data_IF_460468466715
#
_entry.id   IF_460468466715
#
_cell.length_a   1.000
_cell.length_b   1.000
_cell.length_c   1.000
_cell.angle_alpha   90.00
_cell.angle_beta   90.00
_cell.angle_gamma   90.00
#
_symmetry.space_group_name_H-M   'P 1'
#
loop_
_entity.id
_entity.type
_entity.pdbx_description
1 polymer ?
#
# COMPACT_ATOMS: atom_id res chain seq x y z
N UNK A 1 22.14 -15.79 4.10
CA UNK A 1 22.53 -14.99 5.47
C UNK A 1 22.13 -13.45 5.99
N UNK A 2 21.57 -13.13 6.55
CA UNK A 2 20.57 -11.98 7.18
C UNK A 2 21.05 -11.64 8.20
N UNK A 3 21.61 -10.45 7.55
CA UNK A 3 22.08 -9.38 8.56
C UNK A 3 20.72 -7.93 8.59
N UNK A 4 19.76 -8.57 9.31
CA UNK A 4 19.40 -7.34 9.69
C UNK A 4 19.83 -6.45 10.74
N UNK A 5 19.88 -5.55 10.64
CA UNK A 5 20.90 -4.82 11.80
C UNK A 5 20.63 -5.43 13.14
N UNK A 6 22.05 -5.61 13.59
CA UNK A 6 22.48 -5.80 15.15
C UNK A 6 21.19 -5.20 16.23
N UNK A 7 21.08 -6.00 17.01
CA UNK A 7 19.53 -5.89 17.89
C UNK A 7 20.06 -4.39 19.15
N UNK A 8 21.40 -4.12 18.81
CA UNK A 8 21.62 -3.03 19.51
C UNK A 8 21.73 -1.08 18.67
N UNK A 9 20.50 -1.48 17.95
CA UNK A 9 20.40 -0.22 17.43
C UNK A 9 18.84 0.18 16.69
N UNK A 10 17.83 -0.74 17.56
CA UNK A 10 16.70 -0.42 17.69
C UNK A 10 16.19 0.84 18.42
N UNK A 11 16.17 1.63 17.59
CA UNK A 11 15.66 2.94 18.11
C UNK A 11 13.88 2.43 19.31
N UNK A 12 14.28 2.37 20.11
CA UNK A 12 13.42 2.12 21.12
C UNK A 12 12.26 3.16 21.12
N UNK A 13 11.00 2.69 20.27
CA UNK A 13 10.10 3.27 19.77
C UNK A 13 9.16 3.06 21.04
N UNK A 14 9.06 4.29 21.51
CA UNK A 14 7.86 3.84 22.48
C UNK A 14 7.15 4.06 22.10
N UNK A 15 6.20 2.97 21.91
CA UNK A 15 5.15 2.86 21.05
C UNK A 15 4.11 2.62 22.26
N UNK A 16 4.38 2.80 23.89
CA UNK A 16 2.83 3.53 24.66
C UNK A 16 2.93 5.48 24.27
N UNK A 17 3.44 5.82 24.24
CA UNK A 17 3.44 7.03 23.74
C UNK A 17 2.52 7.73 22.42
N UNK A 18 2.28 6.22 21.25
CA UNK A 18 1.88 6.27 20.22
C UNK A 18 0.40 6.49 20.26
N UNK A 19 -0.56 7.50 19.76
CA UNK A 19 -1.82 7.46 19.24
C UNK A 19 -2.63 6.90 18.31
N UNK A 20 -1.23 7.13 17.16
CA UNK A 20 -2.20 6.55 15.90
C UNK A 20 -1.16 6.05 15.13
N UNK A 21 -1.80 5.03 14.10
CA UNK A 21 -1.05 3.95 13.01
C UNK A 21 -1.43 4.32 12.27
N UNK A 22 -0.99 4.91 10.79
CA UNK A 22 -1.28 4.91 9.85
C UNK A 22 -1.06 3.51 9.23
N UNK A 23 -1.22 2.61 7.95
CA UNK A 23 -1.35 1.36 7.88
C UNK A 23 -1.59 1.67 5.80
N UNK A 24 -0.53 0.96 5.28
CA UNK A 24 -0.81 0.89 4.13
C UNK A 24 -1.39 -0.38 4.29
N UNK A 25 -2.11 -0.87 3.07
CA UNK A 25 -2.88 -1.61 2.37
C UNK A 25 -2.19 -2.79 1.84
N UNK A 26 -1.34 -2.64 0.26
CA UNK A 26 -1.04 -3.50 -0.36
C UNK A 26 0.99 -3.45 -0.06
N UNK A 27 1.26 -4.72 0.05
CA UNK A 27 2.44 -4.97 1.06
C UNK A 27 2.72 -5.19 2.42
N UNK A 28 1.53 -4.62 2.86
CA UNK A 28 1.39 -4.76 4.28
C UNK A 28 0.66 -5.33 5.41
N UNK A 29 -0.93 -5.09 4.66
CA UNK A 29 -2.01 -5.39 5.29
C UNK A 29 -2.30 -7.25 4.40
N UNK A 30 -2.52 -6.62 2.94
CA UNK A 30 -2.75 -7.56 1.65
C UNK A 30 -1.63 -7.94 0.99
N UNK A 31 -1.48 -8.71 0.66
CA UNK A 31 -0.34 -9.49 -0.22
C UNK A 31 0.06 -8.51 -1.82
N UNK A 32 0.61 -8.17 -2.56
CA UNK A 32 0.98 -7.76 -3.87
C UNK A 32 0.60 -8.46 -4.77
N UNK A 33 0.70 -9.50 -4.86
CA UNK A 33 0.25 -10.78 -5.95
C UNK A 33 -1.01 -10.42 -6.86
N UNK A 34 -2.32 -10.07 -6.11
CA UNK A 34 -3.39 -9.58 -6.79
C UNK A 34 -2.91 -8.20 -8.07
N UNK A 35 -2.34 -7.39 -7.55
CA UNK A 35 -2.14 -5.85 -8.26
C UNK A 35 -0.56 -6.19 -9.47
N UNK A 36 -0.12 -7.50 -9.10
CA UNK A 36 1.41 -7.62 -10.19
C UNK A 36 0.59 -8.39 -10.60
N UNK A 37 -0.29 -9.42 -10.77
CA UNK A 37 -0.59 -10.11 -11.58
C UNK A 37 -1.63 -9.30 -12.29
N UNK A 38 -2.66 -8.81 -12.19
CA UNK A 38 -3.22 -7.85 -12.92
C UNK A 38 -2.78 -7.11 -13.83
N UNK A 39 -1.88 -6.25 -13.54
CA UNK A 39 -0.81 -5.14 -14.28
C UNK A 39 0.07 -5.95 -15.26
N UNK A 40 1.01 -7.25 -14.82
CA UNK A 40 1.26 -7.81 -15.26
C UNK A 40 1.87 -8.69 -16.50
N UNK A 41 -0.02 -9.42 -16.10
CA UNK A 41 -0.38 -10.29 -17.09
C UNK A 41 -1.58 -9.96 -17.65
N UNK A 42 -2.92 -10.11 -16.49
CA UNK A 42 -4.17 -10.18 -16.61
C UNK A 42 -4.50 -9.11 -17.76
N UNK A 43 -3.97 -7.89 -17.75
CA UNK A 43 -4.75 -6.70 -18.46
C UNK A 43 -3.90 -6.81 -19.61
N UNK A 44 -2.30 -6.97 -19.98
CA UNK A 44 -2.02 -7.28 -20.78
C UNK A 44 -2.45 -8.23 -21.68
N UNK A 45 -2.98 -9.56 -21.30
CA UNK A 45 -3.52 -10.45 -21.76
C UNK A 45 -4.95 -9.95 -22.66
N UNK A 46 -6.27 -9.38 -21.77
CA UNK A 46 -7.14 -8.36 -22.40
C UNK A 46 -6.77 -7.96 -23.25
N UNK A 47 -5.77 -6.59 -23.23
CA UNK A 47 -5.32 -5.83 -24.71
C UNK A 47 -5.05 -6.34 -25.55
N UNK A 48 -4.50 -7.83 -25.38
CA UNK A 48 -4.02 -8.61 -26.58
C UNK A 48 -5.51 -9.05 -27.62
N UNK A 49 -6.12 -9.42 -26.72
CA UNK A 49 -7.42 -10.00 -27.21
C UNK A 49 -8.39 -8.87 -27.71
N UNK A 50 -8.56 -7.75 -27.05
CA UNK A 50 -9.35 -6.76 -27.93
C UNK A 50 -8.64 -6.09 -28.95
N UNK A 51 -7.84 -5.89 -29.47
CA UNK A 51 -6.76 -5.06 -30.12
C UNK A 51 -6.58 -6.45 -31.40
N UNK A 52 -6.70 -7.56 -31.02
CA UNK A 52 -6.11 -8.56 -31.87
C UNK A 52 -4.52 -9.14 -32.23
N UNK A 53 -3.73 -8.52 -31.36
CA UNK A 53 -2.26 -8.89 -31.62
C UNK A 53 -1.72 -9.61 -30.59
N UNK A 54 -0.73 -10.34 -30.98
CA UNK A 54 0.49 -11.25 -30.17
C UNK A 54 0.51 -10.64 -28.74
N UNK A 55 0.07 -11.18 -27.80
CA UNK A 55 0.63 -11.32 -26.70
C UNK A 55 2.12 -10.73 -26.05
N UNK A 56 3.31 -10.82 -26.72
CA UNK A 56 4.19 -10.29 -26.31
C UNK A 56 4.44 -8.43 -26.39
N UNK A 57 3.51 -8.45 -28.14
CA UNK A 57 3.75 -7.23 -28.69
C UNK A 57 2.53 -6.37 -27.09
N UNK A 58 1.30 -7.42 -26.99
CA UNK A 58 0.63 -6.31 -25.80
C UNK A 58 1.23 -5.99 -24.65
N UNK A 59 1.97 -6.69 -24.14
CA UNK A 59 2.97 -6.77 -22.89
C UNK A 59 3.85 -5.40 -23.24
N UNK A 60 4.96 -5.49 -24.30
CA UNK A 60 5.46 -4.40 -24.11
C UNK A 60 4.97 -2.72 -24.51
N UNK A 61 3.63 -2.78 -25.27
CA UNK A 61 2.56 -1.96 -25.52
C UNK A 61 2.09 -1.07 -24.08
N UNK A 62 1.84 -2.34 -23.04
CA UNK A 62 1.18 -1.85 -22.10
C UNK A 62 2.30 -1.53 -20.64
N UNK A 63 3.18 -2.59 -20.95
CA UNK A 63 4.11 -2.19 -19.84
C UNK A 63 5.08 -0.98 -20.28
N UNK A 64 4.56 -0.17 -21.37
CA UNK A 64 5.85 0.97 -21.51
C UNK A 64 4.26 2.09 -21.00
N UNK A 65 3.01 1.98 -21.50
CA UNK A 65 2.35 2.91 -20.96
C UNK A 65 2.13 2.69 -19.63
N UNK A 66 2.16 1.35 -18.59
CA UNK A 66 3.09 1.82 -16.84
C UNK A 66 4.04 2.29 -16.86
N UNK A 67 4.93 2.34 -17.60
CA UNK A 67 5.91 2.97 -17.12
C UNK A 67 6.12 4.26 -16.89
N UNK A 68 5.32 4.82 -18.28
CA UNK A 68 5.33 6.38 -18.06
C UNK A 68 4.75 7.30 -17.52
N UNK A 69 3.40 6.19 -16.80
CA UNK A 69 2.80 6.72 -16.05
C UNK A 69 3.32 6.73 -14.19
N UNK A 70 4.42 6.19 -14.07
CA UNK A 70 4.72 5.16 -12.47
C UNK A 70 4.96 6.54 -11.53
N UNK A 71 4.69 6.64 -10.36
CA UNK A 71 4.76 7.52 -9.35
C UNK A 71 3.58 8.57 -9.68
N UNK A 72 2.98 8.96 -10.51
CA UNK A 72 1.76 9.85 -10.34
C UNK A 72 0.25 9.22 -9.91
N UNK A 73 -0.29 10.49 -10.36
CA UNK A 73 -2.07 9.72 -9.98
C UNK A 73 -2.66 8.79 -10.59
N UNK A 74 -2.41 9.49 -11.81
CA UNK A 74 -3.01 8.75 -12.89
C UNK A 74 -2.76 7.18 -13.43
N UNK A 75 -1.39 6.64 -11.99
CA UNK A 75 -1.19 5.21 -12.28
C UNK A 75 -1.67 4.57 -11.82
N UNK A 76 -2.68 5.19 -10.49
CA UNK A 76 -3.38 4.35 -9.54
C UNK A 76 -4.80 4.72 -10.02
N UNK A 77 -5.32 5.05 -10.83
CA UNK A 77 -6.32 5.86 -11.37
C UNK A 77 -6.88 4.76 -12.68
N UNK A 78 -7.77 4.06 -12.12
CA UNK A 78 -8.78 2.80 -13.13
C UNK A 78 -9.91 3.15 -14.36
N UNK A 79 -10.10 4.39 -13.78
CA UNK A 79 -10.89 5.38 -15.37
C UNK A 79 -9.93 6.12 -15.82
N UNK A 80 -8.70 6.17 -15.22
CA UNK A 80 -7.46 6.88 -16.37
C UNK A 80 -7.25 5.74 -17.27
N UNK A 81 -7.26 4.09 -16.90
CA UNK A 81 -6.49 3.20 -17.41
C UNK A 81 -7.79 2.41 -18.64
N UNK A 82 -8.76 2.31 -17.88
CA UNK A 82 -10.23 2.48 -18.93
C UNK A 82 -10.28 3.19 -20.12
N UNK A 83 -10.35 4.20 -20.14
CA UNK A 83 -10.36 4.88 -21.06
C UNK A 83 -8.88 5.07 -21.95
N UNK A 84 -7.41 4.70 -21.35
CA UNK A 84 -6.37 4.78 -22.17
C UNK A 84 -6.58 3.35 -22.77
N UNK A 85 -6.70 2.50 -22.11
CA UNK A 85 -6.44 1.00 -23.68
C UNK A 85 -8.15 0.79 -23.70
N UNK A 86 -8.91 1.38 -23.79
CA UNK A 86 -10.29 0.43 -23.86
C UNK A 86 -11.51 -0.46 -23.30
N UNK A 87 -10.96 -1.09 -22.04
CA UNK A 87 -11.01 -1.85 -21.05
C UNK A 87 -11.77 -1.29 -20.20
N UNK A 88 -12.65 -2.21 -19.62
CA UNK A 88 -13.22 -2.08 -18.19
C UNK A 88 -12.74 -2.69 -17.20
N UNK A 89 -11.43 -1.83 -16.81
CA UNK A 89 -10.17 -1.77 -16.11
C UNK A 89 -11.22 -2.58 -14.44
N UNK A 90 -12.23 -2.05 -14.23
CA UNK A 90 -12.80 -2.33 -12.79
C UNK A 90 -13.48 -4.09 -12.53
N UNK A 91 -14.17 -3.98 -14.20
CA UNK A 91 -14.82 -5.39 -14.65
C UNK A 91 -13.55 -6.57 -14.53
N UNK A 92 -12.70 -5.85 -14.70
CA UNK A 92 -11.97 -7.28 -14.81
C UNK A 92 -11.04 -7.46 -13.86
N UNK A 93 -10.87 -6.55 -12.80
CA UNK A 93 -10.39 -6.66 -11.40
C UNK A 93 -11.48 -7.51 -10.32
N UNK A 94 -12.40 -7.71 -11.00
CA UNK A 94 -13.86 -8.36 -9.96
C UNK A 94 -14.25 -9.62 -10.74
N UNK A 95 -12.91 -9.97 -11.67
CA UNK A 95 -13.28 -11.39 -12.33
C UNK A 95 -12.84 -12.33 -10.81
N UNK A 96 -13.37 -13.82 -10.74
CA UNK A 96 -13.42 -14.48 -9.88
C UNK A 96 -11.81 -14.86 -9.78
N UNK A 97 -10.76 -15.39 -10.86
CA UNK A 97 -9.90 -15.36 -10.80
C UNK A 97 -8.76 -14.35 -9.77
N UNK A 98 -9.24 -13.39 -10.35
CA UNK A 98 -8.37 -11.99 -9.77
C UNK A 98 -9.17 -12.23 -8.38
N UNK A 99 -10.41 -12.11 -7.85
CA UNK A 99 -10.44 -11.58 -6.19
C UNK A 99 -10.32 -13.14 -5.80
N UNK A 100 -9.79 -14.11 -6.35
CA UNK A 100 -9.35 -15.02 -5.52
C UNK A 100 -7.99 -15.10 -5.29
N UNK A 101 -6.82 -14.25 -5.79
CA UNK A 101 -5.66 -13.62 -5.60
C UNK A 101 -5.09 -12.79 -4.32
N UNK A 102 -6.71 -12.04 -3.72
CA UNK A 102 -6.79 -11.33 -2.72
C UNK A 102 -6.04 -12.19 -1.60
N UNK A 103 -5.05 -12.04 -1.20
CA UNK A 103 -4.62 -12.46 0.08
C UNK A 103 -4.42 -11.54 1.30
N UNK A 104 -4.06 -12.08 2.46
CA UNK A 104 -3.88 -11.26 3.69
C UNK A 104 -2.21 -11.48 3.62
N UNK A 105 -1.41 -10.46 4.39
CA UNK A 105 -0.32 -11.12 4.44
C UNK A 105 -0.17 -11.93 5.76
N UNK A 106 0.62 -12.16 6.54
CA UNK A 106 0.96 -13.04 7.80
C UNK A 106 1.06 -12.13 9.03
N UNK A 107 0.51 -12.10 10.01
CA UNK A 107 0.43 -11.00 11.44
C UNK A 107 -0.77 -10.20 10.91
N UNK A 108 -1.52 -9.99 10.02
CA UNK A 108 -2.25 -8.39 9.23
C UNK A 108 -3.41 -8.28 10.57
N UNK A 109 -4.14 -9.76 10.35
CA UNK A 109 -5.37 -9.82 11.61
C UNK A 109 -5.11 -9.26 12.97
N UNK A 110 -3.92 -10.44 13.21
CA UNK A 110 -3.38 -10.26 14.61
C UNK A 110 -3.41 -8.86 14.88
N UNK A 111 -2.05 -8.38 13.95
CA UNK A 111 -2.08 -7.11 14.35
C UNK A 111 -3.11 -6.02 14.44
N UNK A 112 -3.79 -6.59 13.55
CA UNK A 112 -5.30 -5.01 13.78
C UNK A 112 -5.65 -5.51 14.82
N UNK A 113 -6.16 -6.93 15.44
CA UNK A 113 -6.69 -7.29 16.90
C UNK A 113 -5.96 -6.96 17.96
N UNK A 114 -4.76 -6.81 17.41
CA UNK A 114 -4.32 -6.13 18.52
C UNK A 114 -4.21 -4.78 19.09
N UNK A 115 -4.64 -3.90 18.42
CA UNK A 115 -4.34 -2.73 18.88
C UNK A 115 -5.75 -1.50 18.37
N UNK A 116 -6.54 -2.09 17.73
CA UNK A 116 -7.65 -1.65 17.31
C UNK A 116 -8.34 -0.93 18.47
N UNK A 117 -8.47 -1.65 19.63
CA UNK A 117 -8.94 -0.93 20.86
C UNK A 117 -8.11 0.35 21.69
N UNK A 118 -6.92 -0.15 21.22
CA UNK A 118 -6.06 1.02 21.97
C UNK A 118 -5.20 2.37 21.46
N UNK A 119 -5.69 1.83 19.72
CA UNK A 119 -5.17 2.70 18.60
C UNK A 119 -6.27 3.63 18.05
N UNK A 120 -5.87 4.69 17.55
CA UNK A 120 -6.55 4.71 16.11
C UNK A 120 -5.91 4.32 14.69
N UNK A 121 -6.31 3.34 14.51
CA UNK A 121 -5.91 2.79 12.96
C UNK A 121 -6.50 3.73 11.63
N UNK A 122 -5.69 3.96 10.99
CA UNK A 122 -5.91 5.03 9.74
C UNK A 122 -5.59 3.84 8.52
N UNK A 123 -5.95 2.91 8.09
CA UNK A 123 -5.47 2.54 6.48
C UNK A 123 -5.46 4.07 5.09
N UNK A 124 -4.00 4.09 4.77
CA UNK A 124 -3.56 4.79 3.82
C UNK A 124 -3.42 4.34 2.69
N UNK A 125 -3.94 4.26 1.49
CA UNK A 125 -3.67 3.44 0.40
C UNK A 125 -3.32 5.03 -0.79
N UNK A 126 -2.20 4.20 -2.01
CA UNK A 126 -2.49 4.87 -3.09
C UNK A 126 -3.54 4.03 -4.39
N UNK A 127 -3.86 3.05 -3.69
CA UNK A 127 -5.29 2.28 -4.18
C UNK A 127 -5.92 3.18 -4.65
N UNK A 128 -6.62 3.03 -5.97
CA UNK A 128 -8.20 3.59 -6.31
C UNK A 128 -9.05 3.18 -5.31
N UNK A 129 -10.25 3.94 -4.88
CA UNK A 129 -11.45 3.99 -4.35
C UNK A 129 -11.69 2.50 -4.74
N UNK A 130 -12.36 2.27 -5.59
CA UNK A 130 -13.22 1.23 -6.23
C UNK A 130 -12.26 -0.24 -6.22
N UNK A 131 -10.92 -0.40 -6.09
CA UNK A 131 -10.17 -1.21 -5.98
C UNK A 131 -9.58 -1.54 -4.19
N UNK A 132 -9.60 -0.26 -3.53
CA UNK A 132 -10.30 -0.65 -2.32
C UNK A 132 -10.91 -1.19 -1.66
N UNK A 133 -12.56 -0.92 -2.21
CA UNK A 133 -14.26 -1.50 -2.00
C UNK A 133 -13.66 -3.16 -2.75
N UNK A 134 -13.24 -3.33 -3.34
CA UNK A 134 -12.84 -4.78 -4.14
C UNK A 134 -12.43 -5.73 -3.37
N UNK A 135 -11.43 -4.99 -2.47
CA UNK A 135 -10.45 -5.90 -1.25
C UNK A 135 -10.95 -5.82 -0.09
N UNK A 136 -11.50 -4.54 0.35
CA UNK A 136 -12.69 -4.64 1.70
C UNK A 136 -13.59 -5.52 0.84
N UNK A 137 -14.51 -5.84 0.36
CA UNK A 137 -14.95 -7.28 -0.13
C UNK A 137 -14.69 -8.06 -0.20
N UNK A 138 -13.51 -8.81 -0.24
CA UNK A 138 -12.97 -9.85 -0.12
C UNK A 138 -12.57 -10.43 1.82
N UNK A 139 -12.05 -9.08 1.85
CA UNK A 139 -11.58 -8.82 3.58
C UNK A 139 -12.16 -7.69 4.44
N UNK A 140 -12.80 -7.83 4.96
CA UNK A 140 -14.00 -6.81 5.67
C UNK A 140 -13.48 -6.28 6.62
N UNK A 141 -12.49 -5.47 6.19
CA UNK A 141 -11.10 -5.35 7.47
C UNK A 141 -11.75 -3.51 7.81
N UNK A 142 -12.59 -3.09 7.02
CA UNK A 142 -13.09 -1.43 7.47
C UNK A 142 -13.39 -1.14 8.93
N UNK A 143 -13.68 -2.63 10.02
CA UNK A 143 -14.28 -2.39 11.02
C UNK A 143 -12.88 -2.01 11.78
N UNK A 144 -11.89 -2.47 11.74
CA UNK A 144 -10.66 -1.86 12.34
C UNK A 144 -10.11 -0.37 12.20
N UNK A 145 -10.44 0.38 11.10
CA UNK A 145 -10.02 1.61 11.13
C UNK A 145 -10.85 2.86 11.29
N UNK A 146 -10.69 3.95 11.59
CA UNK A 146 -11.21 5.05 12.25
C UNK A 146 -11.62 5.40 10.76
N UNK A 147 -10.56 5.77 9.72
CA UNK A 147 -10.93 6.16 8.13
C UNK A 147 -10.21 5.20 7.47
N UNK A 148 -10.66 5.07 6.16
CA UNK A 148 -10.07 4.36 5.17
C UNK A 148 -9.93 5.70 4.27
N UNK A 149 -8.20 6.10 3.59
CA UNK A 149 -8.28 7.28 2.94
C UNK A 149 -7.12 6.54 1.60
N UNK A 150 -7.83 7.04 0.48
CA UNK A 150 -7.06 6.71 -0.76
C UNK A 150 -6.38 8.03 -1.25
N UNK A 151 -5.45 7.88 -1.97
CA UNK A 151 -4.50 9.10 -2.37
C UNK A 151 -4.81 10.02 -3.43
N UNK A 152 -5.59 9.48 -3.67
CA UNK A 152 -7.11 10.22 -5.50
C UNK A 152 -8.02 11.01 -4.27
N UNK A 153 -8.33 10.87 -3.03
CA UNK A 153 -9.05 11.94 -2.60
C UNK A 153 -8.15 13.27 -1.83
N UNK A 154 -6.91 13.02 -1.41
CA UNK A 154 -6.62 14.33 -1.33
C UNK A 154 -5.30 14.70 -2.43
N UNK A 155 -5.85 14.08 -3.64
CA UNK A 155 -5.30 14.85 -4.81
C UNK A 155 -3.52 14.69 -5.19
N UNK A 156 -3.24 14.36 -4.29
CA UNK A 156 -1.30 13.67 -4.59
C UNK A 156 -1.72 12.37 -3.96
N UNK A 157 -0.34 11.54 -4.50
CA UNK A 157 0.28 10.38 -4.18
C UNK A 157 1.25 10.34 -2.93
N UNK A 158 1.20 9.18 -2.48
CA UNK A 158 1.80 9.58 -1.12
C UNK A 158 3.79 9.17 -1.56
N UNK A 159 4.20 9.16 -2.40
CA UNK A 159 5.24 9.66 -3.02
C UNK A 159 5.53 11.21 -2.75
N UNK A 160 4.73 11.94 -2.61
CA UNK A 160 4.33 13.27 -2.75
C UNK A 160 4.25 13.96 -1.39
N UNK A 161 5.86 14.42 -0.75
CA UNK A 161 5.52 15.37 0.59
C UNK A 161 4.08 16.15 0.88
N UNK A 162 3.27 17.08 -0.07
CA UNK A 162 1.76 17.84 0.03
C UNK A 162 1.07 16.66 0.67
N UNK A 163 1.00 15.60 0.16
CA UNK A 163 0.12 14.35 0.64
C UNK A 163 -0.28 14.26 2.08
N UNK A 164 0.80 13.90 2.97
CA UNK A 164 1.08 14.18 4.39
C UNK A 164 0.94 15.30 5.08
N UNK A 165 0.98 16.16 4.58
CA UNK A 165 0.39 17.38 5.41
C UNK A 165 -1.04 17.69 5.22
N UNK A 166 -1.76 17.89 3.87
CA UNK A 166 -3.09 17.54 3.70
C UNK A 166 -3.99 16.29 4.29
N UNK A 167 -3.22 14.80 5.06
CA UNK A 167 -3.49 14.08 5.82
C UNK A 167 -3.60 14.42 6.91
N UNK A 168 -2.59 14.44 7.75
CA UNK A 168 -2.10 15.63 9.06
C UNK A 168 -3.38 16.62 9.31
N UNK A 169 -3.61 17.43 8.31
CA UNK A 169 -4.74 18.36 8.89
C UNK A 169 -6.29 17.64 8.46
N UNK A 170 -6.56 16.56 7.67
CA UNK A 170 -7.13 15.97 7.62
C UNK A 170 -7.79 15.40 9.30
N UNK A 171 -6.97 14.46 9.08
CA UNK A 171 -6.84 13.57 10.45
C UNK A 171 -7.16 14.25 11.76
N UNK A 172 -6.39 15.30 11.56
CA UNK A 172 -6.63 16.24 12.89
C UNK A 172 -5.62 15.42 13.92
N UNK A 173 -4.32 14.54 13.26
CA UNK A 173 -3.60 13.87 14.22
C UNK A 173 -2.23 14.65 14.81
N UNK A 174 -1.37 14.62 15.66
CA UNK A 174 0.01 14.80 15.46
C UNK A 174 0.88 14.02 15.42
N UNK A 175 2.04 14.11 14.16
CA UNK A 175 2.74 13.13 13.66
C UNK A 175 3.84 13.02 14.79
N UNK A 176 3.95 13.58 16.22
CA UNK A 176 4.67 13.27 16.99
C UNK A 176 4.24 11.85 17.92
N UNK A 177 3.47 12.23 17.56
CA UNK A 177 2.50 10.79 18.51
C UNK A 177 1.68 9.80 17.49
N UNK A 178 2.51 9.56 16.02
CA UNK A 178 1.90 8.76 15.04
C UNK A 178 2.94 8.11 14.43
N UNK A 179 2.55 6.95 13.64
CA UNK A 179 3.79 5.90 12.84
C UNK A 179 2.86 5.52 12.07
N UNK A 180 3.86 5.72 10.95
CA UNK A 180 3.60 5.17 9.60
C UNK A 180 4.11 3.50 9.25
N UNK A 181 3.45 2.47 9.06
CA UNK A 181 3.76 1.58 8.59
C UNK A 181 3.25 1.44 6.75
N UNK A 182 4.61 0.85 6.24
CA UNK A 182 4.51 0.98 4.72
C UNK A 182 5.34 -0.17 4.12
N UNK A 183 5.36 -0.49 3.13
CA UNK A 183 6.28 -1.42 2.15
C UNK A 183 6.86 -0.73 1.50
N UNK A 184 6.52 0.58 0.80
CA UNK A 184 7.29 1.20 -0.19
C UNK A 184 8.42 2.69 0.59
N UNK A 185 9.72 2.41 -0.13
CA UNK A 185 10.64 3.05 0.32
C UNK A 185 10.47 4.69 -0.06
N UNK A 186 9.65 5.36 -1.35
CA UNK A 186 9.46 6.36 -1.40
C UNK A 186 8.86 7.12 -0.76
N UNK A 187 7.67 6.18 0.21
CA UNK A 187 6.29 6.78 0.59
C UNK A 187 6.97 7.13 1.87
N UNK A 188 7.68 6.03 2.40
CA UNK A 188 8.35 6.23 4.11
C UNK A 188 9.72 7.33 3.71
N UNK A 189 10.81 7.74 2.51
CA UNK A 189 10.88 9.17 2.85
C UNK A 189 10.36 10.36 2.24
N UNK A 190 9.21 10.50 1.90
CA UNK A 190 8.31 11.70 1.67
C UNK A 190 7.51 11.16 2.75
N UNK A 191 7.14 10.75 3.61
CA UNK A 191 6.59 11.25 4.95
C UNK A 191 7.36 11.31 6.30
N UNK A 192 8.48 10.81 6.02
CA UNK A 192 9.69 10.89 6.87
C UNK A 192 10.13 12.57 6.64
N UNK A 193 9.70 13.13 5.63
CA UNK A 193 10.09 14.23 5.35
C UNK A 193 8.73 15.94 5.52
N UNK A 194 7.80 15.04 5.63
CA UNK A 194 6.92 15.57 6.10
C UNK A 194 6.59 15.53 7.93
N UNK A 195 7.54 14.91 8.50
CA UNK A 195 7.49 14.90 10.12
C UNK A 195 7.28 13.72 10.74
N UNK A 196 6.56 12.87 9.50
CA UNK A 196 5.79 11.35 10.20
C UNK A 196 7.20 10.05 10.43
N UNK A 197 7.09 9.94 11.46
CA UNK A 197 7.90 8.63 12.11
C UNK A 197 7.39 7.54 10.81
N UNK A 198 8.32 6.56 10.35
CA UNK A 198 8.09 5.63 9.66
C UNK A 198 8.86 4.11 10.08
N UNK A 199 7.85 2.99 9.70
CA UNK A 199 8.90 1.75 9.62
C UNK A 199 8.13 1.26 8.23
N UNK A 200 9.29 0.22 7.73
CA UNK A 200 9.40 -0.29 6.31
C UNK A 200 8.94 -1.74 6.67
N UNK A 201 7.91 -2.39 5.91
CA UNK A 201 7.23 -3.66 5.73
C UNK A 201 8.08 -4.29 4.73
N UNK A 202 9.27 -5.64 4.68
CA UNK A 202 9.28 -6.07 3.43
C UNK A 202 11.16 -6.67 3.65
N UNK A 203 10.96 -6.94 2.25
CA UNK A 203 12.74 -8.03 1.72
C UNK A 203 13.47 -6.79 2.06
N UNK A 204 13.23 -5.56 2.32
CA UNK A 204 14.29 -4.25 1.82
C UNK A 204 15.51 -4.12 2.46
N UNK A 205 16.14 -5.01 3.20
CA UNK A 205 17.82 -5.22 3.86
C UNK A 205 18.56 -4.36 3.63
N UNK A 206 18.71 -3.13 3.10
CA UNK A 206 19.21 -2.55 2.39
C UNK A 206 19.58 -1.08 3.17
N UNK A 207 18.54 -0.16 3.87
CA UNK A 207 18.21 0.79 4.54
C UNK A 207 18.83 1.02 5.83
N UNK A 208 20.19 1.22 6.01
CA UNK A 208 21.05 1.26 7.16
C UNK A 208 20.22 2.46 8.48
N UNK A 209 19.43 3.16 7.90
CA UNK A 209 18.84 4.11 8.59
C UNK A 209 17.37 4.62 9.11
N UNK A 210 16.79 3.23 8.67
CA UNK A 210 15.19 3.14 9.38
C UNK A 210 14.88 1.61 9.55
N UNK A 211 14.28 1.49 10.39
CA UNK A 211 13.57 0.64 11.07
C UNK A 211 12.88 -0.43 9.95
N UNK A 212 12.94 -1.71 9.87
CA UNK A 212 12.98 -2.60 9.21
C UNK A 212 12.58 -3.88 9.48
N UNK A 213 11.36 -4.37 9.06
CA UNK A 213 10.59 -5.62 9.85
C UNK A 213 10.36 -6.54 8.24
N UNK A 214 10.20 -8.02 8.46
CA UNK A 214 10.13 -8.67 7.23
C UNK A 214 8.48 -8.90 7.15
N UNK A 215 7.56 -8.15 8.25
CA UNK A 215 6.18 -8.38 8.32
C UNK A 215 5.72 -7.72 9.84
N UNK A 216 4.33 -7.82 9.90
CA UNK A 216 3.87 -6.95 10.74
C UNK A 216 3.72 -8.51 12.15
N UNK A 217 4.04 -9.51 12.04
CA UNK A 217 4.09 -9.93 13.04
C UNK A 217 5.53 -9.77 13.92
N UNK A 218 6.85 -10.33 12.68
CA UNK A 218 8.08 -9.61 13.57
C UNK A 218 8.30 -7.97 13.75
N UNK A 219 7.38 -6.86 13.45
CA UNK A 219 7.03 -5.61 13.68
C UNK A 219 6.72 -5.84 15.27
N UNK A 220 5.01 -6.43 15.63
CA UNK A 220 4.39 -6.58 16.71
C UNK A 220 5.42 -7.47 17.97
N UNK A 221 6.64 -8.46 17.62
CA UNK A 221 7.22 -9.01 18.68
C UNK A 221 8.28 -8.51 19.21
N UNK A 222 8.89 -7.22 18.42
CA UNK A 222 9.53 -6.04 18.86
C UNK A 222 9.10 -5.29 19.52
N UNK A 223 7.99 -5.03 19.79
CA UNK A 223 7.09 -3.92 20.70
C UNK A 223 7.32 -4.91 21.84
N UNK A 224 7.89 -4.38 23.07
CA UNK A 224 7.78 -4.69 24.35
C UNK A 224 6.73 -3.94 24.99
#
# INVERSE_FOLDING_TARGET
MSNCINDDTVYMMDFKGLENILIDMDGVLLDTEYDNYFWQKHIPLKYAELKSIDTDQAIKITHTLFNFKKGNKDWYDLDYWSNMLGLDVEKEKLSDDMINRIKLKKGAIKFLDKYHNDKNLYLVTNAHRKTLNIKMQKFPLMNYFKMLICSHELRHVKEEIPFWFILRNKLGIDYNKSILIEDTIDNVKSAYHAGLRSILIGDSLNYKDMPCFNDLSSFSSSLK
#
